data_IF_135949407489
#
_entry.id   IF_135949407489
#
_cell.length_a   1.000
_cell.length_b   1.000
_cell.length_c   1.000
_cell.angle_alpha   90.00
_cell.angle_beta   90.00
_cell.angle_gamma   90.00
#
_symmetry.space_group_name_H-M   'P 1'
#
loop_
_entity.id
_entity.type
_entity.pdbx_description
1 polymer ?
#
# COMPACT_ATOMS: atom_id res chain seq x y z
N UNK A 1 58.01 3.43 49.56
CA UNK A 1 59.31 3.02 48.45
C UNK A 1 59.33 1.18 48.11
N UNK A 2 59.23 1.17 46.89
CA UNK A 2 59.20 -0.23 46.60
C UNK A 2 57.98 -0.88 46.00
N UNK A 3 57.46 -0.86 44.68
CA UNK A 3 57.43 -2.14 43.80
C UNK A 3 56.89 -3.25 44.21
N UNK A 4 55.93 -3.95 43.79
CA UNK A 4 55.90 -5.13 42.33
C UNK A 4 54.79 -5.29 41.71
N UNK A 5 54.21 -5.67 40.42
CA UNK A 5 54.49 -5.91 39.35
C UNK A 5 52.92 -6.47 39.14
N UNK A 6 51.71 -6.12 38.19
CA UNK A 6 52.15 -6.89 36.87
C UNK A 6 51.64 -8.28 36.81
N UNK A 7 50.35 -8.59 36.47
CA UNK A 7 49.91 -9.73 35.65
C UNK A 7 49.02 -10.37 35.58
N UNK A 8 47.62 -9.94 34.74
CA UNK A 8 46.39 -11.02 34.04
C UNK A 8 46.48 -10.84 32.84
N UNK A 9 47.08 -11.71 32.09
CA UNK A 9 46.34 -11.85 30.62
C UNK A 9 44.50 -11.49 30.73
N UNK A 10 43.66 -11.43 30.13
CA UNK A 10 43.08 -11.83 29.85
C UNK A 10 42.50 -11.30 28.57
N UNK A 11 42.03 -12.63 27.54
CA UNK A 11 41.82 -12.86 26.09
C UNK A 11 40.42 -11.81 26.06
N UNK A 12 40.60 -10.99 24.72
CA UNK A 12 39.33 -10.42 24.40
C UNK A 12 38.58 -11.37 23.78
N UNK A 13 37.97 -12.35 24.03
CA UNK A 13 36.75 -12.44 23.75
C UNK A 13 35.66 -11.65 22.74
N UNK A 14 36.14 -11.99 21.55
CA UNK A 14 35.15 -10.64 20.19
C UNK A 14 33.61 -11.66 20.32
N UNK A 15 32.96 -11.31 21.35
CA UNK A 15 32.02 -11.39 21.52
C UNK A 15 31.32 -10.88 20.30
N UNK A 16 31.48 -11.83 19.26
CA UNK A 16 30.32 -11.30 17.67
C UNK A 16 28.75 -11.34 18.43
N UNK A 17 28.63 -10.01 19.08
CA UNK A 17 27.18 -9.99 19.12
C UNK A 17 26.49 -10.59 17.75
N UNK A 18 25.72 -11.38 17.43
CA UNK A 18 24.67 -11.73 16.47
C UNK A 18 23.96 -10.62 16.85
N UNK A 19 23.87 -9.75 15.84
CA UNK A 19 22.87 -8.68 15.08
C UNK A 19 21.84 -9.61 14.72
N UNK A 20 21.15 -10.35 15.18
CA UNK A 20 20.06 -11.33 14.76
C UNK A 20 18.68 -10.77 14.27
N UNK A 21 18.51 -10.89 13.38
CA UNK A 21 17.30 -10.34 12.58
C UNK A 21 15.95 -9.94 13.41
N UNK A 22 15.89 -8.10 13.73
CA UNK A 22 15.33 -7.37 15.44
C UNK A 22 13.91 -7.08 13.92
N UNK A 23 13.94 -7.30 12.48
CA UNK A 23 13.03 -5.91 12.01
C UNK A 23 11.67 -7.47 11.37
N UNK A 24 11.34 -8.44 11.72
CA UNK A 24 10.06 -8.92 11.70
C UNK A 24 8.92 -8.81 12.72
N UNK A 25 9.78 -8.12 13.57
CA UNK A 25 8.16 -7.63 14.58
C UNK A 25 7.78 -6.22 14.01
N UNK A 26 8.69 -5.36 13.27
CA UNK A 26 8.28 -4.01 12.88
C UNK A 26 7.46 -4.12 11.48
N UNK A 27 8.16 -5.12 10.51
CA UNK A 27 7.13 -5.61 9.62
C UNK A 27 5.76 -6.12 9.62
N UNK A 28 5.81 -6.73 10.52
CA UNK A 28 4.09 -7.06 11.17
C UNK A 28 3.68 -6.11 11.95
N UNK A 29 3.75 -5.39 12.32
CA UNK A 29 3.22 -4.12 13.49
C UNK A 29 3.00 -3.28 12.26
N UNK A 30 3.71 -2.76 11.27
CA UNK A 30 2.87 -1.94 9.98
C UNK A 30 2.16 -2.24 9.20
N UNK A 31 2.02 -3.49 8.66
CA UNK A 31 1.66 -4.45 8.08
C UNK A 31 0.04 -4.59 8.90
N UNK A 32 -0.09 -4.58 10.28
CA UNK A 32 -1.52 -5.11 10.61
C UNK A 32 -2.16 -3.34 11.07
N UNK A 33 -1.42 -2.74 11.15
CA UNK A 33 -1.80 -0.79 11.05
C UNK A 33 -2.56 -0.62 9.92
N UNK A 34 -1.44 -0.83 8.71
CA UNK A 34 -1.98 -0.83 7.32
C UNK A 34 -3.72 -1.17 7.45
N UNK A 35 -3.70 -2.77 7.69
CA UNK A 35 -4.87 -3.36 7.36
C UNK A 35 -6.07 -2.94 8.23
N UNK A 36 -5.98 -2.51 10.12
CA UNK A 36 -6.58 -1.76 10.57
C UNK A 36 -7.20 -0.68 9.89
N UNK A 37 -6.21 0.02 9.75
CA UNK A 37 -6.77 1.40 8.89
C UNK A 37 -7.62 1.83 7.97
N UNK A 38 -7.38 0.35 6.65
CA UNK A 38 -8.46 0.15 5.72
C UNK A 38 -9.68 -0.12 6.07
N UNK A 39 -9.56 -1.50 7.05
CA UNK A 39 -10.81 -1.88 7.65
C UNK A 39 -12.12 -0.84 8.30
N UNK A 40 -10.99 0.48 9.32
CA UNK A 40 -11.78 1.41 9.95
C UNK A 40 -12.41 2.47 9.04
N UNK A 41 -11.81 2.88 7.60
CA UNK A 41 -11.75 3.78 7.08
C UNK A 41 -13.11 3.36 5.87
N UNK A 42 -13.22 1.78 5.59
CA UNK A 42 -14.06 1.36 4.96
C UNK A 42 -16.17 1.74 5.40
N UNK A 43 -16.20 2.59 4.65
CA UNK A 43 -18.09 2.79 4.27
C UNK A 43 -18.75 1.67 4.09
N UNK A 44 -20.08 1.59 4.31
CA UNK A 44 -20.90 0.43 4.04
C UNK A 44 -21.31 0.35 2.50
N UNK A 45 -20.32 0.85 1.66
CA UNK A 45 -20.39 1.24 0.11
C UNK A 45 -19.18 0.76 -0.41
N UNK A 46 -18.33 0.26 0.28
CA UNK A 46 -16.79 0.03 -0.09
C UNK A 46 -15.70 -1.24 0.89
N UNK A 47 -16.96 -1.66 1.59
CA UNK A 47 -16.55 -3.16 1.96
C UNK A 47 -15.10 -3.99 1.51
N UNK A 48 -14.05 -3.72 2.10
CA UNK A 48 -12.86 -4.43 1.90
C UNK A 48 -12.58 -5.30 3.54
N UNK A 49 -13.32 -6.52 3.22
CA UNK A 49 -12.89 -7.62 3.87
C UNK A 49 -11.71 -7.41 4.74
N UNK A 50 -11.23 -8.34 6.07
CA UNK A 50 -10.44 -8.88 6.79
C UNK A 50 -9.15 -9.36 6.02
N UNK A 51 -9.50 -10.46 5.06
CA UNK A 51 -8.84 -11.32 4.57
C UNK A 51 -7.93 -10.24 3.80
N UNK A 52 -8.74 -9.48 2.81
CA UNK A 52 -8.03 -8.42 1.47
C UNK A 52 -7.48 -6.75 2.69
N UNK A 53 -7.88 -6.81 3.40
CA UNK A 53 -7.02 -5.97 4.24
C UNK A 53 -5.50 -6.14 4.34
N UNK A 54 -5.86 -6.94 4.99
CA UNK A 54 -4.50 -7.93 5.58
C UNK A 54 -3.33 -8.28 4.47
N UNK A 55 -4.12 -8.98 3.03
CA UNK A 55 -3.26 -8.83 2.21
C UNK A 55 -2.58 -7.69 1.77
N UNK A 56 -3.12 -6.24 1.59
CA UNK A 56 -3.23 -5.12 0.96
C UNK A 56 -2.23 -4.48 2.37
N UNK A 57 -2.22 -5.27 3.87
CA UNK A 57 -0.85 -4.47 4.79
C UNK A 57 0.53 -4.78 4.47
N UNK A 58 -0.01 -6.64 4.35
CA UNK A 58 1.53 -7.56 4.45
C UNK A 58 2.10 -7.05 3.39
N UNK A 59 1.41 -6.89 1.91
CA UNK A 59 1.95 -6.71 0.20
C UNK A 59 2.72 -5.16 0.15
N UNK A 60 2.34 -4.61 1.14
CA UNK A 60 2.74 -2.84 0.92
C UNK A 60 4.04 -2.86 1.71
N UNK A 61 4.48 -3.91 3.15
CA UNK A 61 5.39 -3.96 3.74
C UNK A 61 6.50 -4.55 3.05
N UNK A 62 5.84 -5.50 2.71
CA UNK A 62 6.58 -6.55 1.92
C UNK A 62 7.89 -6.01 0.47
N UNK A 63 6.36 -5.41 -0.16
CA UNK A 63 7.21 -4.29 -1.61
C UNK A 63 7.88 -3.00 -1.47
N UNK A 64 7.46 -2.53 -0.31
CA UNK A 64 7.82 -1.03 -0.45
C UNK A 64 8.76 -1.00 0.31
N UNK A 65 8.18 -1.69 1.93
CA UNK A 65 9.34 -1.98 3.21
C UNK A 65 8.92 -0.48 3.93
N UNK A 66 8.78 -0.68 5.17
CA UNK A 66 8.51 -0.12 6.59
C UNK A 66 9.11 1.37 6.57
N UNK A 67 10.30 1.43 6.38
CA UNK A 67 11.56 2.39 6.37
C UNK A 67 10.61 3.65 5.33
N UNK A 68 10.25 2.89 4.19
CA UNK A 68 10.37 4.01 2.52
C UNK A 68 8.58 4.03 3.29
N UNK A 69 7.37 3.46 3.56
CA UNK A 69 6.49 3.98 3.76
C UNK A 69 6.27 4.93 4.70
N UNK A 70 7.38 4.84 5.96
CA UNK A 70 7.69 6.01 6.85
C UNK A 70 8.00 7.54 6.11
N UNK A 71 8.92 6.89 5.20
CA UNK A 71 9.50 8.46 4.12
C UNK A 71 8.21 9.04 3.59
N UNK A 72 7.54 8.61 2.78
CA UNK A 72 6.08 8.92 2.43
C UNK A 72 5.30 9.68 3.22
N UNK A 73 5.28 9.17 4.65
CA UNK A 73 4.76 9.91 5.66
C UNK A 73 3.17 9.00 5.68
N UNK A 74 3.31 8.10 5.62
CA UNK A 74 2.20 6.51 5.22
C UNK A 74 1.70 6.29 6.50
N UNK A 75 3.17 6.06 7.10
CA UNK A 75 3.80 5.45 8.68
C UNK A 75 4.32 6.34 9.14
N UNK A 76 3.43 6.49 10.65
CA UNK A 76 4.51 7.67 12.01
C UNK A 76 6.18 6.29 11.91
N UNK A 77 6.73 7.07 13.25
CA UNK A 77 7.89 6.67 13.42
C UNK A 77 7.63 5.53 14.38
N UNK A 78 6.36 5.53 15.04
CA UNK A 78 5.65 4.27 16.04
C UNK A 78 4.90 3.18 15.39
N UNK A 79 4.56 2.93 13.72
CA UNK A 79 4.39 2.19 13.21
C UNK A 79 2.65 2.29 13.03
N UNK A 80 2.28 3.75 13.48
CA UNK A 80 0.97 3.96 13.19
C UNK A 80 0.84 4.99 12.07
N UNK A 81 -0.70 4.03 10.89
CA UNK A 81 -0.97 5.30 9.94
C UNK A 81 -0.93 6.29 10.46
N UNK A 82 -0.43 7.33 9.38
CA UNK A 82 -0.12 9.06 9.16
C UNK A 82 -1.92 9.21 9.15
N UNK A 83 -2.52 10.58 9.87
CA UNK A 83 -3.84 10.81 9.41
C UNK A 83 -3.34 11.81 7.57
N UNK A 84 -2.15 11.66 7.16
CA UNK A 84 -2.53 12.87 6.32
C UNK A 84 -1.45 11.63 4.91
N UNK A 85 -2.42 10.17 4.96
CA UNK A 85 -2.23 9.06 4.20
C UNK A 85 -2.54 9.52 3.15
N UNK A 86 -3.93 10.60 2.97
CA UNK A 86 -4.45 10.97 1.25
C UNK A 86 -3.39 11.87 0.97
N UNK A 87 -2.09 12.09 1.19
CA UNK A 87 -1.77 13.29 1.01
C UNK A 87 0.02 13.04 0.45
N UNK A 88 0.09 11.77 0.01
CA UNK A 88 1.64 10.70 -0.15
C UNK A 88 1.72 11.13 -1.54
N UNK A 89 2.83 11.26 -2.16
CA UNK A 89 3.76 11.06 -3.46
C UNK A 89 4.71 10.42 -2.97
N UNK A 90 3.91 8.77 -3.83
CA UNK A 90 5.18 7.94 -3.95
C UNK A 90 6.27 8.05 -5.23
N UNK A 91 7.19 6.83 -5.25
CA UNK A 91 7.93 6.99 -6.28
C UNK A 91 7.32 6.28 -7.60
N UNK A 92 7.61 6.30 -8.64
CA UNK A 92 7.13 5.54 -9.79
C UNK A 92 6.64 3.99 -9.29
N UNK A 93 7.98 3.66 -9.21
CA UNK A 93 8.42 2.62 -8.68
C UNK A 93 7.79 2.07 -7.58
N UNK A 94 7.56 2.57 -6.46
CA UNK A 94 6.29 2.48 -5.82
C UNK A 94 5.50 2.46 -5.36
N UNK A 95 4.69 2.94 -5.88
CA UNK A 95 3.13 3.73 -6.88
C UNK A 95 2.75 2.39 -7.52
N UNK A 96 3.26 1.78 -8.69
CA UNK A 96 3.41 0.88 -9.15
C UNK A 96 3.06 -0.56 -8.87
N UNK A 97 4.18 -0.95 -7.50
CA UNK A 97 3.95 -1.43 -6.55
C UNK A 97 3.17 -1.44 -5.89
N UNK A 98 2.58 -0.32 -5.39
CA UNK A 98 1.72 -0.40 -3.97
C UNK A 98 0.08 -0.47 -4.92
N UNK A 99 -0.02 0.04 -6.04
CA UNK A 99 -1.19 -0.32 -7.18
C UNK A 99 -1.45 -1.95 -7.21
N UNK A 100 -0.31 -2.54 -7.68
CA UNK A 100 -0.66 -3.76 -7.79
C UNK A 100 -0.50 -4.69 -6.57
N UNK A 101 -0.27 -4.36 -5.25
CA UNK A 101 -0.60 -5.02 -4.30
C UNK A 101 -2.46 -4.81 -4.16
N UNK A 102 -2.40 -3.55 -4.23
CA UNK A 102 -4.03 -3.06 -4.06
C UNK A 102 -4.88 -3.51 -4.98
N UNK A 103 -4.27 -3.72 -6.18
CA UNK A 103 -5.60 -4.21 -6.70
C UNK A 103 -5.57 -6.27 -7.27
N UNK A 104 -4.29 -6.46 -6.39
CA UNK A 104 -4.27 -7.97 -6.51
C UNK A 104 -4.79 -8.41 -5.19
N UNK A 105 -4.98 -7.94 -4.20
CA UNK A 105 -5.72 -8.13 -2.99
C UNK A 105 -6.98 -7.58 -3.34
N UNK A 106 -7.21 -6.47 -3.72
CA UNK A 106 -8.76 -6.40 -4.01
C UNK A 106 -9.20 -6.35 -5.23
N UNK A 107 -10.58 -7.13 -5.30
CA UNK A 107 -11.28 -7.21 -6.83
C UNK A 107 -11.93 -5.82 -6.98
N UNK A 108 -10.64 -4.83 -7.23
CA UNK A 108 -11.20 -3.62 -7.60
C UNK A 108 -11.99 -3.21 -8.90
N UNK A 109 -11.53 -4.66 -9.81
CA UNK A 109 -12.70 -4.52 -11.33
C UNK A 109 -14.15 -5.15 -10.77
N UNK A 110 -14.51 -6.24 -9.82
CA UNK A 110 -15.55 -6.57 -9.63
C UNK A 110 -15.94 -5.21 -8.96
N UNK A 111 -15.39 -4.69 -7.72
CA UNK A 111 -16.03 -3.62 -6.93
C UNK A 111 -16.65 -2.47 -7.81
N UNK A 112 -15.82 -1.70 -8.93
CA UNK A 112 -15.71 -1.07 -9.88
C UNK A 112 -17.67 -1.52 -10.65
N UNK A 113 -17.16 -2.75 -11.06
CA UNK A 113 -17.95 -2.87 -11.87
C UNK A 113 -19.99 -3.05 -11.14
N UNK A 114 -19.47 -3.49 -9.80
CA UNK A 114 -20.50 -3.74 -8.98
C UNK A 114 -21.15 -2.23 -8.72
N UNK A 115 -20.55 -1.06 -8.28
CA UNK A 115 -20.91 0.27 -8.49
C UNK A 115 -21.32 0.58 -9.96
N UNK A 116 -20.59 0.47 -10.79
CA UNK A 116 -21.66 0.94 -12.33
C UNK A 116 -22.98 0.29 -12.19
N UNK A 117 -22.92 -0.96 -11.92
CA UNK A 117 -24.17 -1.57 -11.91
C UNK A 117 -25.24 -1.41 -11.33
N UNK A 118 -25.12 -0.82 -10.20
CA UNK A 118 -25.90 -0.08 -9.16
C UNK A 118 -26.49 1.28 -9.88
N UNK A 119 -25.55 1.64 -10.63
CA UNK A 119 -26.14 2.62 -11.43
C UNK A 119 -27.31 2.62 -12.19
N UNK A 120 -28.73 2.97 -12.30
CA UNK A 120 -29.33 3.51 -13.16
C UNK A 120 -29.96 4.10 -14.14
N UNK A 121 -29.06 5.28 -13.98
CA UNK A 121 -29.11 5.90 -15.43
C UNK A 121 -28.20 5.44 -16.60
N UNK A 122 -27.38 4.52 -16.14
CA UNK A 122 -26.85 3.34 -17.58
C UNK A 122 -27.47 2.25 -17.76
N UNK A 123 -27.20 2.46 -18.98
CA UNK A 123 -28.04 0.96 -19.92
C UNK A 123 -26.99 0.03 -19.87
N UNK A 124 -27.19 -1.24 -19.83
CA UNK A 124 -26.54 -2.68 -20.10
C UNK A 124 -25.40 -2.21 -20.83
N UNK A 125 -25.62 -1.99 -21.92
CA UNK A 125 -24.40 -1.56 -23.09
C UNK A 125 -23.72 -0.99 -22.40
N UNK A 126 -24.14 0.38 -21.73
CA UNK A 126 -22.91 1.36 -21.47
C UNK A 126 -22.65 0.58 -20.42
N UNK A 127 -22.98 -0.07 -19.46
CA UNK A 127 -22.15 -0.54 -18.63
C UNK A 127 -21.44 -1.57 -18.87
N UNK A 128 -21.19 -2.50 -19.37
CA UNK A 128 -20.84 -3.33 -20.16
C UNK A 128 -19.19 -2.57 -21.10
N UNK A 129 -19.75 -1.75 -21.70
CA UNK A 129 -18.25 -0.82 -22.24
C UNK A 129 -17.56 0.20 -21.37
N UNK A 130 -17.99 0.19 -20.05
CA UNK A 130 -17.15 1.19 -18.75
C UNK A 130 -16.58 0.12 -18.85
N UNK A 131 -17.02 -1.27 -17.82
CA UNK A 131 -16.15 -2.42 -17.17
C UNK A 131 -15.38 -2.63 -18.07
N UNK A 132 -15.18 -2.48 -19.55
CA UNK A 132 -14.44 -2.96 -20.08
C UNK A 132 -12.90 -1.85 -20.30
N UNK A 133 -13.70 -0.73 -20.74
CA UNK A 133 -12.68 0.74 -20.85
C UNK A 133 -11.85 0.84 -18.82
N UNK A 134 -12.34 -0.39 -17.70
CA UNK A 134 -11.78 -0.07 -16.72
C UNK A 134 -11.55 -1.80 -15.93
N UNK A 135 -10.88 -2.21 -16.87
CA UNK A 135 -10.19 -2.99 -16.26
C UNK A 135 -8.77 -3.15 -15.55
N UNK A 136 -9.13 -4.29 -14.98
CA UNK A 136 -7.73 -4.77 -13.92
C UNK A 136 -5.97 -3.64 -14.50
N UNK A 137 -6.02 -3.81 -15.67
CA UNK A 137 -5.03 -2.84 -16.16
C UNK A 137 -4.66 -1.35 -16.02
N UNK A 138 -5.75 -1.32 -16.69
CA UNK A 138 -6.42 0.04 -16.27
C UNK A 138 -6.88 1.15 -14.65
N UNK A 139 -7.19 -0.54 -13.92
CA UNK A 139 -7.29 0.03 -12.70
C UNK A 139 -6.32 0.27 -11.79
N UNK A 140 -5.07 -0.73 -12.12
CA UNK A 140 -3.74 -0.80 -11.62
C UNK A 140 -2.83 0.92 -12.09
N UNK A 141 -2.63 1.19 -13.46
CA UNK A 141 -1.99 2.30 -13.84
C UNK A 141 -3.26 3.89 -12.58
N UNK A 142 -4.51 3.56 -13.18
CA UNK A 142 -5.01 4.92 -12.27
C UNK A 142 -4.68 4.45 -10.49
N UNK A 143 -4.44 3.50 -10.16
CA UNK A 143 -3.89 3.94 -8.73
C UNK A 143 -2.51 4.20 -8.59
N UNK A 144 -1.75 3.45 -9.64
CA UNK A 144 -0.51 3.96 -9.67
C UNK A 144 -0.38 5.75 -9.70
N UNK A 145 -1.30 6.31 -10.65
CA UNK A 145 -1.13 7.44 -10.74
C UNK A 145 -1.72 8.06 -9.57
N UNK A 146 -2.55 7.63 -8.61
CA UNK A 146 -3.29 7.91 -7.33
C UNK A 146 -2.28 7.87 -6.64
N UNK A 147 -1.29 7.29 -5.90
CA UNK A 147 -0.25 7.15 -5.23
C UNK A 147 0.87 7.83 -5.41
N UNK A 148 0.81 8.41 -6.73
CA UNK A 148 2.26 9.30 -7.39
C UNK A 148 1.61 11.10 -7.29
N UNK A 149 0.33 10.86 -6.60
CA UNK A 149 -0.29 12.65 -5.67
C UNK A 149 -0.37 13.18 -7.35
N UNK A 150 -1.41 12.37 -8.59
CA UNK A 150 -1.21 12.09 -10.06
C UNK A 150 -2.64 11.96 -10.76
N UNK A 151 -3.56 12.05 -9.52
CA UNK A 151 -4.95 11.15 -9.40
C UNK A 151 -5.75 12.19 -10.87
N UNK A 152 -5.36 13.12 -11.09
CA UNK A 152 -5.69 14.44 -11.93
C UNK A 152 -5.40 14.05 -13.47
N UNK A 153 -4.03 13.46 -13.73
CA UNK A 153 -3.48 13.23 -14.96
C UNK A 153 -4.61 11.53 -15.43
N UNK A 154 -4.46 10.96 -14.32
CA UNK A 154 -5.24 9.82 -14.75
C UNK A 154 -6.68 9.47 -14.73
N UNK A 155 -7.12 10.48 -14.37
CA UNK A 155 -8.73 10.68 -14.19
C UNK A 155 -8.97 11.77 -16.17
N UNK A 156 -8.05 12.29 -16.17
CA UNK A 156 -8.12 13.10 -17.85
C UNK A 156 -7.98 11.87 -19.12
N UNK A 157 -6.86 10.97 -18.61
CA UNK A 157 -6.87 9.86 -19.61
C UNK A 157 -8.00 9.02 -19.70
N UNK A 158 -8.80 8.63 -18.46
CA UNK A 158 -10.03 8.41 -19.08
C UNK A 158 -11.53 8.85 -19.47
N UNK A 159 -11.16 10.43 -19.56
CA UNK A 159 -12.31 10.91 -19.89
C UNK A 159 -12.47 10.28 -21.55
N UNK A 160 -11.77 10.32 -22.36
CA UNK A 160 -12.07 9.73 -23.62
C UNK A 160 -12.68 8.93 -23.90
N UNK A 161 -12.00 7.65 -23.45
CA UNK A 161 -12.43 6.21 -23.32
C UNK A 161 -13.53 6.04 -22.74
N UNK A 162 -14.61 6.77 -21.45
CA UNK A 162 -14.89 7.21 -20.88
C UNK A 162 -16.54 7.26 -21.42
N UNK A 163 -16.19 8.74 -22.52
CA UNK A 163 -17.27 9.17 -22.94
C UNK A 163 -17.58 8.68 -24.40
N UNK A 164 -16.47 7.90 -25.01
CA UNK A 164 -17.01 7.34 -26.36
C UNK A 164 -18.01 5.77 -25.45
N UNK A 165 -18.31 5.82 -24.18
CA UNK A 165 -19.42 4.25 -24.16
C UNK A 165 -20.40 5.02 -23.59
N UNK A 166 -20.84 6.67 -23.79
CA UNK A 166 -21.94 7.52 -23.63
C UNK A 166 -22.72 7.10 -24.98
N UNK A 167 -22.50 7.00 -26.05
CA UNK A 167 -22.94 7.10 -27.26
C UNK A 167 -23.13 5.96 -28.38
#
# INVERSE_FOLDING_TARGET
MKNRSLLVVGGLVLSLSLTACGGGGDEAQAAEAISASMVEETDDEFAVDQDQADCVGEGMVDEIGVDQLQDYGMLTDDLEVDDTVGEVTMSEEDADAAAEVFVGCVDAAEMFTEEIAADDELTAEQQECIGEVMDEETLTELFSMMFQGKEDEGMNDLVGPLMACMF
#
